data_IF_702864510770
#
_entry.id   IF_702864510770
#
_cell.length_a   1.000
_cell.length_b   1.000
_cell.length_c   1.000
_cell.angle_alpha   90.00
_cell.angle_beta   90.00
_cell.angle_gamma   90.00
#
_symmetry.space_group_name_H-M   'P 1'
#
loop_
_entity.id
_entity.type
_entity.pdbx_description
1 polymer ?
#
# COMPACT_ATOMS: atom_id res chain seq x y z
N UNK A 1 25.86 -5.75 -1.89
CA UNK A 1 25.91 -4.07 -2.16
C UNK A 1 24.84 -4.22 -2.39
N UNK A 2 23.58 -3.86 -1.72
CA UNK A 2 22.45 -3.75 -1.74
C UNK A 2 22.20 -2.53 -2.15
N UNK A 3 21.93 -2.31 -3.83
CA UNK A 3 22.16 -1.14 -4.52
C UNK A 3 20.72 -0.37 -3.91
N UNK A 4 20.99 1.22 -3.92
CA UNK A 4 20.06 1.59 -3.52
C UNK A 4 19.21 2.79 -4.38
N UNK A 5 17.66 1.77 -4.66
CA UNK A 5 16.39 1.93 -5.18
C UNK A 5 16.08 3.21 -5.09
N UNK A 6 16.31 3.83 -5.95
CA UNK A 6 16.26 5.74 -5.77
C UNK A 6 14.70 5.42 -6.27
N UNK A 7 13.64 4.54 -5.81
CA UNK A 7 12.42 4.77 -6.61
C UNK A 7 11.45 4.42 -5.32
N UNK A 8 11.66 5.52 -4.18
CA UNK A 8 10.63 5.40 -2.97
C UNK A 8 9.33 5.87 -3.61
N UNK A 9 9.01 6.79 -4.37
CA UNK A 9 7.86 6.93 -5.25
C UNK A 9 7.35 6.45 -6.04
N UNK A 10 8.15 5.29 -6.58
CA UNK A 10 7.67 5.04 -8.34
C UNK A 10 6.56 3.55 -8.04
N UNK A 11 6.03 3.71 -8.96
CA UNK A 11 4.39 2.40 -8.73
C UNK A 11 5.70 0.93 -8.54
N UNK A 12 4.61 0.25 -7.72
CA UNK A 12 5.14 -0.98 -7.15
C UNK A 12 5.53 -2.25 -8.57
N UNK A 13 4.77 -1.82 -9.63
CA UNK A 13 5.37 -2.89 -10.98
C UNK A 13 6.46 -2.21 -11.17
N UNK A 14 6.79 -1.27 -11.17
CA UNK A 14 8.49 -0.87 -11.61
C UNK A 14 9.59 -1.26 -10.78
N UNK A 15 9.19 -1.52 -9.04
CA UNK A 15 10.02 -2.46 -8.23
C UNK A 15 10.00 -3.89 -8.81
N UNK A 16 8.84 -4.37 -9.39
CA UNK A 16 8.77 -6.08 -9.20
C UNK A 16 9.60 -5.96 -10.56
N UNK A 17 9.31 -5.41 -11.20
CA UNK A 17 10.77 -5.44 -12.38
C UNK A 17 12.28 -5.20 -12.29
N UNK A 18 12.35 -4.32 -11.53
CA UNK A 18 13.81 -4.27 -11.01
C UNK A 18 13.84 -5.70 -10.09
N UNK A 19 13.18 -6.01 -9.83
CA UNK A 19 13.57 -7.45 -8.92
C UNK A 19 13.33 -8.49 -9.91
N UNK A 20 12.51 -8.78 -10.76
CA UNK A 20 12.44 -9.93 -11.95
C UNK A 20 13.63 -9.96 -12.45
N UNK A 21 14.67 -8.54 -12.63
CA UNK A 21 15.93 -8.95 -13.37
C UNK A 21 17.08 -9.31 -12.52
N UNK A 22 16.96 -8.97 -11.24
CA UNK A 22 17.79 -9.12 -10.25
C UNK A 22 17.86 -10.67 -10.04
N UNK A 23 16.39 -11.18 -10.06
CA UNK A 23 16.05 -12.09 -9.34
C UNK A 23 15.46 -13.16 -10.25
N UNK A 24 15.91 -13.17 -11.73
CA UNK A 24 15.51 -14.09 -12.67
C UNK A 24 15.28 -15.70 -12.78
N UNK A 25 15.23 -16.37 -11.51
CA UNK A 25 14.90 -17.35 -11.27
C UNK A 25 14.22 -18.21 -10.62
N UNK A 26 13.40 -16.56 -9.81
CA UNK A 26 11.77 -17.28 -8.82
C UNK A 26 10.83 -16.66 -9.47
N UNK A 27 10.26 -17.60 -9.61
CA UNK A 27 9.17 -17.46 -10.48
C UNK A 27 8.26 -17.96 -9.50
N UNK A 28 6.42 -17.82 -9.83
CA UNK A 28 5.97 -17.01 -10.57
C UNK A 28 6.41 -15.80 -8.95
N UNK A 29 6.11 -14.44 -9.06
CA UNK A 29 6.27 -13.62 -8.31
C UNK A 29 5.77 -12.57 -7.88
N UNK A 30 5.58 -12.36 -6.73
CA UNK A 30 4.39 -11.82 -6.19
C UNK A 30 5.23 -10.83 -5.16
N UNK A 31 4.69 -9.13 -4.86
CA UNK A 31 5.34 -8.08 -4.57
C UNK A 31 4.13 -7.29 -3.81
N UNK A 32 4.35 -7.70 -2.20
CA UNK A 32 3.56 -6.50 -1.73
C UNK A 32 4.11 -5.34 -0.84
N UNK A 33 3.62 -4.52 -1.46
CA UNK A 33 4.48 -2.89 -0.16
C UNK A 33 3.12 -2.88 0.49
N UNK A 34 3.10 -2.50 1.80
CA UNK A 34 2.81 -2.22 2.96
C UNK A 34 2.94 -0.88 3.46
N UNK A 35 2.39 0.04 2.86
CA UNK A 35 2.59 1.56 3.58
C UNK A 35 1.55 1.65 4.94
N UNK A 36 2.61 2.07 5.75
CA UNK A 36 2.03 2.29 6.87
C UNK A 36 1.73 3.87 7.38
N UNK A 37 0.47 4.53 7.48
CA UNK A 37 0.46 6.12 7.90
C UNK A 37 -0.99 6.24 7.19
N UNK A 38 -1.04 7.80 7.23
CA UNK A 38 -0.62 8.77 8.54
C UNK A 38 -1.23 7.75 9.88
N UNK A 39 -0.82 7.98 10.54
CA UNK A 39 -0.77 7.72 12.13
C UNK A 39 -0.99 8.80 12.87
N UNK A 40 -2.38 9.08 13.60
CA UNK A 40 -2.78 10.47 14.06
C UNK A 40 -3.12 10.19 15.43
N UNK A 41 -2.69 11.02 16.10
CA UNK A 41 -3.36 11.50 17.37
C UNK A 41 -2.97 12.94 17.62
N UNK A 42 -3.75 13.33 19.19
CA UNK A 42 -4.23 14.49 19.70
C UNK A 42 -2.23 15.03 19.91
N UNK A 43 -1.27 14.30 19.48
CA UNK A 43 -0.30 14.79 19.13
C UNK A 43 0.50 15.25 18.12
N UNK A 44 -0.13 14.90 17.03
CA UNK A 44 0.01 14.90 15.49
C UNK A 44 0.58 16.07 15.23
N UNK A 45 1.37 16.00 13.96
CA UNK A 45 2.24 17.13 14.01
C UNK A 45 2.06 17.83 12.36
N UNK A 46 1.39 16.63 11.89
CA UNK A 46 1.23 16.98 10.27
C UNK A 46 1.35 18.29 9.93
N UNK A 47 1.00 18.80 8.58
CA UNK A 47 0.99 19.88 8.23
C UNK A 47 -0.58 19.97 7.47
N UNK A 48 -1.16 18.89 7.49
CA UNK A 48 -2.63 18.58 6.54
C UNK A 48 -3.38 18.93 7.68
N UNK A 49 -4.38 20.69 7.26
CA UNK A 49 -5.42 20.92 8.67
C UNK A 49 -6.56 20.12 8.66
N UNK A 50 -6.78 19.31 7.93
CA UNK A 50 -7.90 17.88 7.96
C UNK A 50 -7.43 17.30 9.13
N UNK A 51 -6.52 16.11 8.93
CA UNK A 51 -5.66 15.41 9.76
C UNK A 51 -5.40 15.76 11.12
N UNK A 52 -4.72 17.56 11.03
CA UNK A 52 -4.78 17.92 12.83
C UNK A 52 -6.19 18.22 13.22
N UNK A 53 -7.54 18.37 12.35
CA UNK A 53 -8.73 18.79 13.02
C UNK A 53 -8.85 17.16 13.85
N UNK A 54 -9.02 16.17 13.12
CA UNK A 54 -9.17 14.84 13.07
C UNK A 54 -8.35 14.47 14.53
N UNK A 55 -7.36 14.49 14.03
CA UNK A 55 -6.34 14.51 15.63
C UNK A 55 -6.40 15.05 16.92
N UNK A 56 -6.88 16.63 16.84
CA UNK A 56 -7.72 17.03 18.14
C UNK A 56 -8.82 16.17 18.60
N UNK A 57 -9.20 15.31 17.98
CA UNK A 57 -10.62 15.09 18.39
C UNK A 57 -10.21 13.32 19.02
N UNK A 58 -9.51 12.83 18.74
CA UNK A 58 -8.77 11.48 19.40
C UNK A 58 -7.91 11.40 21.13
N UNK A 59 -8.61 11.07 21.80
CA UNK A 59 -8.51 11.38 23.09
C UNK A 59 -7.01 10.86 23.27
N UNK A 60 -6.11 11.57 24.50
CA UNK A 60 -5.65 11.02 24.87
C UNK A 60 -4.45 9.48 25.25
N UNK A 61 -3.77 9.01 24.55
CA UNK A 61 -3.49 7.35 24.47
C UNK A 61 -4.61 6.73 23.40
N UNK A 62 -4.71 7.20 22.80
CA UNK A 62 -5.49 6.76 21.56
C UNK A 62 -4.85 7.32 20.41
N UNK A 63 -5.31 6.65 19.28
CA UNK A 63 -5.09 6.75 17.44
C UNK A 63 -5.71 6.11 16.43
N UNK A 64 -5.61 7.04 15.39
CA UNK A 64 -6.21 6.06 14.28
C UNK A 64 -4.58 5.76 13.27
N UNK A 65 -4.55 4.40 12.77
CA UNK A 65 -3.53 4.02 12.19
C UNK A 65 -4.27 3.78 10.31
N UNK A 66 -3.93 4.39 9.47
CA UNK A 66 -4.05 3.94 8.10
C UNK A 66 -2.84 2.97 7.35
N UNK A 67 -3.46 1.61 7.01
CA UNK A 67 -2.43 0.81 6.70
C UNK A 67 -2.96 0.17 4.61
N UNK A 68 -2.32 0.64 3.91
CA UNK A 68 -2.38 0.49 2.81
C UNK A 68 -1.55 -0.43 2.18
N UNK A 69 -2.57 -1.60 1.68
CA UNK A 69 -1.34 -2.70 1.01
C UNK A 69 -1.75 -2.37 -0.56
N UNK A 70 -0.41 -2.69 -1.07
CA UNK A 70 -0.53 -2.89 -2.46
C UNK A 70 0.43 -4.08 -2.90
N UNK A 71 -0.51 -4.73 -3.78
CA UNK A 71 -0.46 -5.99 -4.39
C UNK A 71 -0.12 -6.15 -5.84
N UNK A 72 1.20 -6.61 -6.48
CA UNK A 72 1.12 -6.98 -7.98
C UNK A 72 1.51 -8.64 -8.32
N UNK A 73 1.03 -9.48 -9.07
CA UNK A 73 1.06 -10.24 -9.52
C UNK A 73 1.19 -10.29 -10.61
N UNK A 74 2.50 -11.42 -10.74
CA UNK A 74 2.58 -12.04 -12.35
C UNK A 74 2.13 -12.87 -12.51
N UNK A 75 1.51 -12.82 -13.92
CA UNK A 75 0.48 -13.78 -14.53
C UNK A 75 1.17 -14.67 -15.51
N UNK A 76 2.05 -14.06 -16.09
CA UNK A 76 3.17 -14.97 -17.49
C UNK A 76 4.38 -14.68 -17.79
N UNK A 77 5.04 -15.00 -18.00
CA UNK A 77 6.42 -14.81 -18.92
C UNK A 77 6.34 -14.65 -20.24
N UNK A 78 6.51 -13.48 -20.62
CA UNK A 78 6.92 -13.37 -21.87
C UNK A 78 8.75 -13.09 -22.63
N UNK A 79 9.19 -13.46 -23.66
CA UNK A 79 10.52 -13.50 -23.92
C UNK A 79 10.59 -12.68 -24.67
N UNK A 80 11.70 -11.56 -24.34
CA UNK A 80 12.10 -10.10 -24.71
C UNK A 80 13.02 -10.25 -25.29
N UNK A 81 13.02 -9.49 -26.74
CA UNK A 81 13.76 -10.13 -27.60
C UNK A 81 14.62 -8.99 -27.81
N UNK A 82 15.27 -8.01 -27.14
CA UNK A 82 16.17 -6.78 -27.20
C UNK A 82 17.26 -7.12 -28.46
N UNK A 83 16.31 -7.10 -29.45
CA UNK A 83 17.36 -7.03 -30.72
C UNK A 83 17.81 -7.98 -31.50
N UNK A 84 18.21 -8.48 -32.57
CA UNK A 84 18.96 -9.71 -33.12
C UNK A 84 20.28 -10.82 -33.00
N UNK A 85 20.73 -9.94 -31.85
CA UNK A 85 22.08 -10.11 -31.19
C UNK A 85 22.17 -10.38 -29.93
N UNK A 86 20.79 -10.06 -29.31
CA UNK A 86 20.71 -10.61 -27.35
C UNK A 86 20.20 -11.81 -27.26
N UNK A 87 21.07 -12.41 -26.50
CA UNK A 87 19.88 -13.55 -25.86
C UNK A 87 18.45 -13.18 -25.53
N UNK A 88 17.67 -13.73 -25.88
CA UNK A 88 16.71 -13.44 -25.60
C UNK A 88 16.59 -13.76 -24.02
N UNK A 89 15.96 -13.12 -23.01
CA UNK A 89 15.39 -13.13 -21.85
C UNK A 89 13.98 -13.55 -21.69
N UNK A 90 13.71 -14.48 -20.54
CA UNK A 90 12.10 -14.62 -19.86
C UNK A 90 11.93 -13.43 -19.17
N UNK A 91 10.92 -12.86 -19.55
CA UNK A 91 10.69 -11.87 -18.39
C UNK A 91 9.16 -11.70 -17.72
N UNK A 92 8.93 -11.16 -16.55
CA UNK A 92 7.42 -11.86 -15.95
C UNK A 92 6.60 -10.55 -16.31
N UNK A 93 5.75 -10.98 -16.51
CA UNK A 93 4.37 -9.51 -17.10
C UNK A 93 3.80 -9.39 -15.83
N UNK A 94 3.90 -8.31 -15.07
CA UNK A 94 2.70 -7.90 -14.00
C UNK A 94 1.25 -7.49 -13.92
N UNK A 95 0.24 -7.77 -14.14
CA UNK A 95 -0.71 -8.11 -14.11
C UNK A 95 -1.27 -6.45 -13.30
N UNK A 96 -1.69 -5.04 -13.78
CA UNK A 96 -2.60 -4.27 -13.30
C UNK A 96 -4.09 -4.57 -13.74
N UNK A 97 -5.02 -4.25 -12.59
CA UNK A 97 -6.36 -4.10 -12.39
C UNK A 97 -7.00 -2.96 -13.36
N UNK A 98 -7.35 -2.88 -14.43
CA UNK A 98 -7.85 -1.84 -15.28
C UNK A 98 -9.30 -1.45 -15.03
N UNK A 99 -9.98 -2.37 -14.19
CA UNK A 99 -11.81 -1.89 -13.86
C UNK A 99 -12.10 -1.30 -12.20
N UNK A 100 -10.43 -1.47 -11.37
CA UNK A 100 -10.76 -0.76 -10.36
C UNK A 100 -9.81 0.69 -10.33
N UNK A 101 -10.00 1.89 -10.06
CA UNK A 101 -9.59 3.08 -10.32
C UNK A 101 -8.27 3.56 -9.71
N UNK A 102 -8.15 2.89 -8.66
CA UNK A 102 -6.87 2.78 -7.58
C UNK A 102 -5.98 1.81 -8.21
N UNK A 103 -6.32 0.77 -8.10
CA UNK A 103 -5.50 -0.44 -9.12
C UNK A 103 -4.68 0.33 -10.34
N UNK A 104 -5.35 1.34 -11.17
CA UNK A 104 -4.97 2.26 -12.45
C UNK A 104 -3.57 2.93 -11.99
N UNK A 105 -4.23 3.74 -11.20
CA UNK A 105 -3.22 5.19 -10.77
C UNK A 105 -1.89 4.51 -9.77
N UNK A 106 -2.13 3.42 -9.38
CA UNK A 106 -1.54 2.90 -8.46
C UNK A 106 -0.11 2.19 -9.70
N UNK A 107 -0.99 1.47 -10.32
CA UNK A 107 -0.25 0.25 -11.51
C UNK A 107 0.20 -0.94 -10.91
N UNK A 108 -0.68 -1.28 -10.12
CA UNK A 108 -1.17 -2.71 -9.12
C UNK A 108 -1.92 -3.48 -9.71
N UNK A 109 -2.42 -4.46 -9.05
CA UNK A 109 -3.19 -5.74 -9.41
C UNK A 109 -4.26 -5.56 -8.45
N UNK A 110 -3.76 -5.33 -7.08
CA UNK A 110 -4.45 -5.24 -5.93
C UNK A 110 -4.17 -3.86 -4.39
N UNK A 111 -5.07 -3.35 -4.55
CA UNK A 111 -5.24 -2.64 -3.23
C UNK A 111 -6.41 -2.89 -1.93
N UNK A 112 -5.61 -2.89 -1.05
CA UNK A 112 -6.22 -3.02 -0.02
C UNK A 112 -5.81 -1.73 1.37
N UNK A 113 -7.28 -1.38 1.92
CA UNK A 113 -7.00 -0.24 3.12
C UNK A 113 -7.84 -0.98 4.26
N UNK A 114 -6.81 -0.63 5.17
CA UNK A 114 -7.04 -0.72 6.20
C UNK A 114 -6.73 0.34 7.56
N UNK A 115 -7.95 -0.13 8.59
CA UNK A 115 -7.66 0.65 9.88
C UNK A 115 -7.23 -0.31 10.85
N UNK A 116 -6.27 0.35 12.21
CA UNK A 116 -6.20 0.15 12.89
C UNK A 116 -6.07 1.45 14.08
N UNK A 117 -7.13 1.16 14.89
CA UNK A 117 -7.81 2.17 15.88
C UNK A 117 -7.72 1.55 17.57
N UNK A 118 -8.34 2.04 18.13
CA UNK A 118 -9.37 2.22 19.51
C UNK A 118 -10.66 2.20 19.23
N UNK A 119 -11.59 1.26 20.00
CA UNK A 119 -12.84 1.34 20.52
C UNK A 119 -13.28 2.71 20.68
N UNK A 120 -12.82 3.47 21.27
CA UNK A 120 -13.42 5.09 21.64
C UNK A 120 -12.89 5.76 20.65
N UNK A 121 -12.14 5.61 19.83
CA UNK A 121 -12.11 6.31 18.69
C UNK A 121 -12.69 5.80 16.76
N UNK A 122 -13.56 4.73 17.58
CA UNK A 122 -14.31 3.79 16.21
C UNK A 122 -15.54 5.10 16.40
N UNK A 123 -16.19 4.48 17.69
CA UNK A 123 -17.08 5.38 17.86
C UNK A 123 -17.45 6.68 17.43
N UNK A 124 -15.94 7.53 18.04
CA UNK A 124 -16.08 8.51 17.06
C UNK A 124 -15.69 9.10 15.17
N UNK A 125 -15.71 7.99 14.96
CA UNK A 125 -15.42 7.87 13.51
C UNK A 125 -16.59 7.41 12.60
N UNK A 126 -17.27 6.60 13.48
CA UNK A 126 -18.85 6.11 13.31
C UNK A 126 -19.33 7.12 13.19
N UNK A 127 -19.54 8.22 14.19
CA UNK A 127 -20.34 9.14 14.13
C UNK A 127 -20.37 10.81 13.56
N UNK A 128 -19.11 10.50 13.45
CA UNK A 128 -18.89 12.06 12.06
C UNK A 128 -18.11 11.74 11.00
N UNK A 129 -17.00 10.72 11.06
CA UNK A 129 -16.36 10.78 9.64
C UNK A 129 -16.38 9.13 9.20
N UNK A 130 -17.93 8.39 8.87
CA UNK A 130 -18.81 7.45 8.53
C UNK A 130 -17.90 6.90 7.31
N UNK A 131 -17.57 7.76 6.38
CA UNK A 131 -17.26 7.30 4.79
C UNK A 131 -15.80 7.16 5.00
N UNK A 132 -14.87 7.21 5.92
CA UNK A 132 -13.61 6.92 5.97
C UNK A 132 -14.10 5.01 6.04
N UNK A 133 -15.07 4.79 6.79
CA UNK A 133 -15.14 3.78 7.15
C UNK A 133 -15.60 2.47 6.07
N UNK A 134 -16.23 3.24 5.01
CA UNK A 134 -16.92 2.32 4.16
C UNK A 134 -15.76 1.60 3.20
N UNK A 135 -14.57 2.40 2.74
CA UNK A 135 -13.30 2.01 1.54
C UNK A 135 -12.43 1.23 2.10
N UNK A 136 -12.57 0.65 3.48
CA UNK A 136 -11.78 -0.42 3.69
C UNK A 136 -11.94 -2.09 3.19
N UNK A 137 -10.84 -2.41 2.82
CA UNK A 137 -11.44 -3.84 2.91
C UNK A 137 -11.19 -4.71 3.37
N UNK A 138 -11.32 -4.52 4.90
CA UNK A 138 -11.85 -4.86 5.77
C UNK A 138 -12.67 -4.24 7.55
N UNK A 139 -13.37 -4.89 8.24
CA UNK A 139 -13.54 -4.01 9.48
C UNK A 139 -12.54 -3.23 10.11
N UNK A 140 -12.62 -2.04 11.05
CA UNK A 140 -11.40 -1.77 11.55
C UNK A 140 -10.89 -2.58 12.90
N UNK A 141 -9.54 -2.81 12.64
CA UNK A 141 -9.12 -3.45 13.55
C UNK A 141 -8.68 -2.66 15.13
N UNK A 142 -9.44 -3.17 16.29
CA UNK A 142 -9.57 -3.11 17.20
C UNK A 142 -8.48 -2.77 17.77
N UNK A 143 -8.04 -2.25 18.04
CA UNK A 143 -5.76 -2.18 19.70
C UNK A 143 -6.88 -1.95 20.73
N UNK A 144 -6.22 -3.11 21.63
CA UNK A 144 -6.95 -2.98 22.99
C UNK A 144 -5.68 -2.23 23.79
N UNK A 145 -5.61 -1.21 24.71
CA UNK A 145 -4.69 -0.67 25.70
C UNK A 145 -3.78 -1.31 25.82
N UNK A 146 -2.68 -1.82 26.19
CA UNK A 146 -1.56 -2.38 26.95
C UNK A 146 -1.20 -1.17 27.75
N UNK A 147 -2.29 -1.52 29.21
CA UNK A 147 -1.73 -0.79 30.38
C UNK A 147 -0.82 -1.42 31.50
#
# INVERSE_FOLDING_TARGET
MIKRCTHNTAPLKVVASDIDEAYAWVHPKVLKRIDIGPILSMYDRTEDEQAKEMGRHIPEGHFVMHVTTEIVFSVRQEKRSTGFLSKSELREVFHVDETNKDCMERMVSEVQKYLFTTHTVLQYLNDQHKEMLKDLSAPPFICKPVF
#
